data_IF_674542337994
#
_entry.id   IF_674542337994
#
_cell.length_a   1.000
_cell.length_b   1.000
_cell.length_c   1.000
_cell.angle_alpha   90.00
_cell.angle_beta   90.00
_cell.angle_gamma   90.00
#
_symmetry.space_group_name_H-M   'P 1'
#
loop_
_entity.id
_entity.type
_entity.pdbx_description
1 polymer ?
#
# COMPACT_ATOMS: atom_id res chain seq x y z
N UNK A 1 11.81 -13.69 -6.64
CA UNK A 1 11.16 -11.92 -7.23
C UNK A 1 10.54 -11.66 -5.96
N UNK A 2 11.24 -10.75 -5.20
CA UNK A 2 10.59 -10.30 -3.89
C UNK A 2 9.43 -8.83 -4.11
N UNK A 3 8.18 -9.04 -3.71
CA UNK A 3 7.68 -7.67 -3.92
C UNK A 3 6.56 -7.69 -2.74
N UNK A 4 6.46 -6.19 -2.59
CA UNK A 4 5.80 -5.93 -1.46
C UNK A 4 5.07 -3.84 -1.70
N UNK A 5 3.86 -3.98 -0.85
CA UNK A 5 3.86 -2.67 -0.81
C UNK A 5 4.19 -2.03 0.61
N UNK A 6 4.71 -0.95 1.05
CA UNK A 6 4.46 -0.10 1.81
C UNK A 6 3.34 0.85 2.16
N UNK A 7 2.38 1.11 3.03
CA UNK A 7 1.85 2.13 2.69
C UNK A 7 2.17 3.23 4.27
N UNK A 8 2.17 4.34 4.30
CA UNK A 8 2.22 5.32 5.70
C UNK A 8 0.91 6.34 5.82
N UNK A 9 0.45 6.47 6.89
CA UNK A 9 -0.62 6.92 7.92
C UNK A 9 -0.36 8.60 7.89
N UNK A 10 -1.60 9.42 7.91
CA UNK A 10 -2.03 10.45 7.98
C UNK A 10 -2.34 11.01 9.72
N UNK A 11 -2.18 10.20 10.54
CA UNK A 11 -2.20 10.44 12.06
C UNK A 11 -1.23 10.98 12.76
N UNK A 12 -0.66 11.79 13.87
CA UNK A 12 0.70 12.15 14.28
C UNK A 12 1.51 10.59 14.29
N UNK A 13 2.48 10.62 13.36
CA UNK A 13 3.07 9.69 12.92
C UNK A 13 3.86 9.41 14.46
N UNK A 14 4.10 7.93 14.77
CA UNK A 14 5.02 7.13 16.11
C UNK A 14 6.51 8.23 16.22
N UNK A 15 6.57 8.78 15.09
CA UNK A 15 7.86 9.85 15.08
C UNK A 15 7.45 10.97 15.63
N UNK A 16 6.53 11.66 15.10
CA UNK A 16 6.11 13.14 15.18
C UNK A 16 5.59 12.98 16.87
N UNK A 17 4.81 11.62 17.23
CA UNK A 17 4.51 11.19 18.51
C UNK A 17 5.61 11.47 19.83
N UNK A 18 6.66 10.63 19.15
CA UNK A 18 8.15 10.94 20.30
C UNK A 18 8.58 12.40 20.00
N UNK A 19 8.38 13.14 19.08
CA UNK A 19 9.10 14.66 19.19
C UNK A 19 7.58 15.51 19.78
N UNK A 20 6.78 15.26 19.73
CA UNK A 20 5.40 16.23 20.75
C UNK A 20 5.99 15.58 21.94
N UNK A 21 5.83 14.29 22.40
CA UNK A 21 5.74 14.12 23.96
C UNK A 21 7.17 14.31 24.72
N UNK A 22 8.23 14.55 23.63
CA UNK A 22 9.80 15.21 24.32
C UNK A 22 9.44 16.67 24.55
N UNK A 23 8.77 17.23 23.28
CA UNK A 23 8.01 19.04 23.74
C UNK A 23 7.78 19.12 24.78
N UNK A 24 6.99 18.11 25.33
CA UNK A 24 6.49 17.91 26.24
C UNK A 24 6.77 17.51 28.11
N UNK A 25 8.15 17.52 27.81
CA UNK A 25 9.23 17.26 28.88
C UNK A 25 9.26 15.45 29.23
N UNK A 26 9.03 14.88 28.69
CA UNK A 26 9.00 13.62 28.32
C UNK A 26 10.62 13.30 28.21
N UNK A 27 10.94 12.35 28.65
CA UNK A 27 12.92 11.79 27.70
C UNK A 27 12.57 10.47 27.72
N UNK A 28 13.88 10.43 26.19
CA UNK A 28 14.26 8.63 26.14
C UNK A 28 14.94 8.11 27.14
N UNK A 29 14.10 7.46 27.74
CA UNK A 29 14.45 6.20 29.03
C UNK A 29 15.62 4.93 27.73
N UNK A 30 15.76 4.56 26.88
CA UNK A 30 16.05 3.85 26.18
C UNK A 30 16.12 3.62 24.36
N UNK A 31 15.88 2.71 23.67
CA UNK A 31 16.05 2.31 22.04
C UNK A 31 16.33 1.15 21.83
N UNK A 32 15.64 0.56 21.60
CA UNK A 32 15.88 -0.68 20.95
C UNK A 32 15.06 -1.20 19.89
N UNK A 33 15.89 -1.74 18.90
CA UNK A 33 15.86 -1.84 16.92
C UNK A 33 15.08 -0.28 16.89
N UNK A 34 13.83 -0.90 16.81
CA UNK A 34 12.61 0.23 16.35
C UNK A 34 11.76 0.87 17.29
N UNK A 35 11.89 0.31 18.63
CA UNK A 35 11.15 0.91 19.96
C UNK A 35 11.95 1.91 20.48
N UNK A 36 11.32 2.99 20.63
CA UNK A 36 11.60 4.04 21.60
C UNK A 36 11.11 3.59 22.83
N UNK A 37 11.35 4.14 24.03
CA UNK A 37 10.83 3.72 25.22
C UNK A 37 11.22 5.21 25.42
N UNK A 38 9.56 6.02 26.09
CA UNK A 38 9.63 7.03 26.61
C UNK A 38 9.05 6.89 28.10
N UNK A 39 9.61 8.01 28.93
CA UNK A 39 9.80 8.06 30.17
C UNK A 39 8.77 9.28 30.43
N UNK A 40 7.86 10.00 31.24
CA UNK A 40 7.26 10.91 31.65
C UNK A 40 8.07 12.05 32.16
N UNK A 41 7.89 12.84 32.67
CA UNK A 41 8.66 13.63 33.63
C UNK A 41 8.80 12.92 34.78
N UNK A 42 7.95 13.08 35.64
CA UNK A 42 7.90 12.05 36.76
C UNK A 42 8.06 10.75 36.59
N UNK A 43 8.90 10.37 35.88
CA UNK A 43 9.51 8.95 35.89
C UNK A 43 8.33 7.63 36.21
N UNK A 44 7.39 8.12 35.89
CA UNK A 44 6.45 6.86 36.72
C UNK A 44 5.89 5.57 36.03
N UNK A 45 6.15 5.48 34.66
CA UNK A 45 6.40 4.72 33.74
C UNK A 45 7.04 4.77 32.91
N UNK A 46 7.16 3.59 32.16
CA UNK A 46 7.89 3.50 30.61
C UNK A 46 7.17 3.06 29.43
N UNK A 47 6.44 3.83 28.29
CA UNK A 47 5.55 3.89 27.38
C UNK A 47 6.62 3.66 26.15
N UNK A 48 6.43 1.83 25.53
CA UNK A 48 7.06 1.66 24.07
C UNK A 48 6.25 2.31 23.17
N UNK A 49 6.98 3.08 22.18
CA UNK A 49 6.52 3.42 21.23
C UNK A 49 7.33 2.74 19.93
N UNK A 50 6.54 1.75 18.71
CA UNK A 50 7.08 0.97 17.78
C UNK A 50 7.34 1.91 16.38
N UNK A 51 8.31 2.49 16.17
CA UNK A 51 8.27 3.74 14.52
C UNK A 51 7.61 3.08 13.86
N UNK A 52 7.60 1.41 13.92
CA UNK A 52 7.22 0.78 12.26
C UNK A 52 5.84 0.67 12.13
N UNK A 53 5.09 1.26 13.44
CA UNK A 53 3.41 1.39 13.45
C UNK A 53 3.09 2.17 12.19
N UNK A 54 3.73 2.81 12.26
CA UNK A 54 2.67 4.31 10.98
C UNK A 54 3.05 3.57 9.43
N UNK A 55 3.89 1.89 9.08
CA UNK A 55 3.75 1.59 8.11
C UNK A 55 3.33 -0.20 8.33
N UNK A 56 2.60 -0.18 7.27
CA UNK A 56 1.82 -1.72 6.30
C UNK A 56 2.72 -2.21 5.80
N UNK A 57 3.28 -3.71 5.22
CA UNK A 57 3.23 -4.16 4.73
C UNK A 57 2.57 -5.12 4.10
N UNK A 58 2.11 -4.85 3.00
CA UNK A 58 1.34 -5.76 1.71
C UNK A 58 1.96 -7.03 1.33
N UNK A 59 1.79 -8.08 1.09
CA UNK A 59 2.11 -9.27 -0.16
C UNK A 59 1.34 -9.67 -0.92
N UNK A 60 1.13 -9.85 -2.22
CA UNK A 60 0.68 -10.40 -3.25
C UNK A 60 -0.08 -11.78 -2.75
N UNK A 61 -1.69 -11.57 -2.76
CA UNK A 61 -2.69 -12.95 -2.24
C UNK A 61 -3.28 -13.69 -3.61
N UNK A 62 -2.87 -13.08 -4.49
CA UNK A 62 -3.92 -13.34 -5.84
C UNK A 62 -3.43 -12.96 -7.39
N UNK A 63 -3.75 -13.43 -7.88
CA UNK A 63 -3.33 -12.89 -9.43
C UNK A 63 -4.28 -11.56 -9.57
N UNK A 64 -3.32 -10.44 -9.86
CA UNK A 64 -3.95 -9.25 -10.45
C UNK A 64 -4.87 -9.33 -11.79
N UNK A 65 -4.92 -7.77 -12.60
CA UNK A 65 -5.56 -7.91 -14.15
C UNK A 65 -4.69 -8.21 -14.78
N UNK A 66 -3.40 -8.48 -15.05
CA UNK A 66 -2.39 -9.27 -15.75
C UNK A 66 -1.53 -10.06 -14.92
N UNK A 67 -1.44 -11.50 -15.78
CA UNK A 67 -0.19 -12.03 -15.32
C UNK A 67 0.70 -12.93 -17.05
N UNK A 68 1.55 -11.39 -17.27
CA UNK A 68 1.65 -11.89 -19.02
C UNK A 68 3.43 -12.35 -18.79
N UNK A 69 3.89 -12.70 -17.26
CA UNK A 69 5.19 -12.56 -17.43
C UNK A 69 5.20 -14.44 -17.98
N UNK A 70 6.01 -14.61 -18.75
CA UNK A 70 5.50 -15.74 -19.66
C UNK A 70 6.25 -17.24 -18.98
N UNK A 71 7.03 -17.18 -17.98
CA UNK A 71 8.21 -18.12 -17.27
C UNK A 71 8.20 -18.28 -15.90
N UNK A 72 7.86 -19.03 -15.44
CA UNK A 72 7.80 -18.76 -13.99
C UNK A 72 8.77 -20.55 -13.76
N UNK A 73 9.52 -20.40 -12.24
CA UNK A 73 10.11 -21.76 -11.81
C UNK A 73 10.17 -21.63 -10.02
N UNK A 74 10.18 -23.09 -9.75
CA UNK A 74 9.60 -23.84 -8.53
C UNK A 74 8.13 -23.66 -7.85
N UNK A 75 7.90 -24.68 -6.80
CA UNK A 75 6.62 -25.00 -6.17
C UNK A 75 6.01 -23.11 -6.21
N UNK A 76 4.30 -23.70 -6.90
CA UNK A 76 3.53 -22.25 -6.06
C UNK A 76 2.27 -22.23 -6.94
N UNK A 77 1.11 -21.74 -6.53
CA UNK A 77 0.20 -21.77 -7.16
C UNK A 77 -0.41 -21.04 -8.25
N UNK A 78 0.51 -20.19 -8.63
CA UNK A 78 0.07 -19.02 -9.25
C UNK A 78 1.35 -18.07 -9.66
N UNK A 79 1.68 -16.90 -10.10
CA UNK A 79 3.10 -16.13 -9.87
C UNK A 79 2.72 -15.36 -8.94
N UNK A 80 1.51 -14.98 -8.29
CA UNK A 80 1.47 -14.22 -6.76
C UNK A 80 2.49 -15.35 -5.72
N UNK A 81 2.15 -16.69 -6.04
CA UNK A 81 2.42 -17.94 -4.77
C UNK A 81 4.07 -18.22 -5.15
N UNK A 82 4.80 -17.53 -6.38
CA UNK A 82 6.40 -17.70 -7.07
C UNK A 82 7.16 -16.42 -6.03
N UNK A 83 6.21 -15.50 -6.04
CA UNK A 83 6.78 -13.96 -5.47
C UNK A 83 6.89 -14.08 -4.04
N UNK A 84 8.19 -14.78 -3.59
CA UNK A 84 8.68 -14.12 -2.07
C UNK A 84 9.73 -13.67 -1.77
N UNK A 85 9.76 -13.11 -0.31
CA UNK A 85 10.68 -12.19 -0.05
C UNK A 85 11.49 -13.29 1.28
N UNK A 86 11.39 -14.15 1.33
CA UNK A 86 12.10 -14.82 2.31
C UNK A 86 13.27 -15.47 1.68
N UNK A 87 12.88 -16.24 0.47
CA UNK A 87 13.57 -16.95 -0.84
C UNK A 87 13.65 -16.76 -2.13
N UNK A 88 14.61 -17.29 -2.78
CA UNK A 88 15.17 -17.15 -4.03
C UNK A 88 14.19 -18.08 -5.34
N UNK A 89 14.31 -19.37 -4.47
CA UNK A 89 13.65 -20.80 -5.22
C UNK A 89 12.86 -20.69 -6.16
N UNK A 90 11.88 -20.08 -5.51
CA UNK A 90 10.53 -19.14 -6.61
C UNK A 90 10.89 -18.05 -7.67
N UNK A 91 10.36 -18.00 -8.81
CA UNK A 91 10.59 -17.02 -9.24
C UNK A 91 9.19 -16.89 -10.73
N UNK A 92 9.03 -15.58 -11.06
CA UNK A 92 8.30 -15.51 -13.23
C UNK A 92 9.69 -14.71 -13.18
N UNK A 93 9.90 -15.06 -14.31
CA UNK A 93 10.88 -14.44 -15.45
C UNK A 93 10.49 -14.50 -17.27
N UNK A 94 11.39 -13.52 -17.61
CA UNK A 94 11.04 -13.78 -19.41
C UNK A 94 12.65 -13.45 -20.04
N UNK A 95 12.14 -14.33 -20.95
CA UNK A 95 13.89 -14.41 -21.63
C UNK A 95 13.81 -14.14 -23.06
N UNK A 96 12.59 -12.95 -23.08
CA UNK A 96 12.70 -12.69 -24.71
C UNK A 96 12.92 -10.78 -24.23
N UNK A 97 13.00 -10.14 -25.28
CA UNK A 97 13.48 -9.07 -25.00
C UNK A 97 11.70 -8.17 -24.99
N UNK A 98 10.92 -8.80 -24.98
CA UNK A 98 9.37 -8.24 -25.11
C UNK A 98 9.46 -7.71 -23.49
N UNK A 99 8.36 -6.68 -23.49
CA UNK A 99 7.97 -5.90 -22.50
C UNK A 99 6.73 -6.89 -21.98
N UNK A 100 7.02 -7.04 -20.98
CA UNK A 100 6.17 -8.18 -19.78
C UNK A 100 5.89 -7.54 -18.81
N UNK A 101 4.14 -7.42 -18.23
CA UNK A 101 3.79 -6.84 -16.75
C UNK A 101 3.07 -8.43 -16.06
N UNK A 102 3.08 -7.97 -15.06
CA UNK A 102 2.16 -8.83 -13.98
C UNK A 102 1.54 -7.41 -13.27
N UNK A 103 0.42 -7.91 -12.91
CA UNK A 103 0.02 -7.10 -11.98
C UNK A 103 -0.51 -8.31 -10.38
N UNK A 104 -0.44 -7.67 -9.56
CA UNK A 104 -1.15 -8.46 -8.24
C UNK A 104 -2.19 -7.91 -7.57
N UNK A 105 -2.84 -8.54 -6.50
CA UNK A 105 -3.72 -8.47 -5.88
C UNK A 105 -3.26 -8.38 -4.66
N UNK A 106 -3.17 -7.40 -3.80
CA UNK A 106 -2.79 -6.95 -2.46
C UNK A 106 -4.06 -7.70 -1.31
N UNK A 107 -3.87 -7.82 -0.15
CA UNK A 107 -4.58 -8.38 1.05
C UNK A 107 -5.15 -6.51 1.37
N UNK A 108 -6.27 -6.74 1.56
CA UNK A 108 -7.14 -5.34 2.08
C UNK A 108 -6.15 -4.46 3.58
N UNK A 109 -5.53 -3.15 3.09
CA UNK A 109 -5.19 -2.69 3.90
C UNK A 109 -6.21 -2.34 5.42
N UNK A 110 -4.88 -3.24 6.45
CA UNK A 110 -5.96 -2.73 7.88
C UNK A 110 -5.77 -1.10 9.00
N UNK A 111 -5.00 -0.68 7.96
CA UNK A 111 -5.30 0.84 8.34
C UNK A 111 -6.46 1.83 7.31
N UNK A 112 -6.53 2.76 8.17
CA UNK A 112 -7.44 3.79 7.38
C UNK A 112 -6.59 4.98 7.46
N UNK A 113 -7.01 6.08 6.52
CA UNK A 113 -6.54 7.36 6.59
C UNK A 113 -5.56 7.86 5.09
N UNK A 114 -5.15 8.91 4.98
CA UNK A 114 -4.29 9.51 4.32
C UNK A 114 -3.16 8.21 4.08
N UNK A 115 -2.61 8.25 2.62
CA UNK A 115 -1.60 7.34 2.71
C UNK A 115 -0.61 8.39 2.03
N UNK A 116 0.69 8.29 2.76
CA UNK A 116 1.72 9.42 2.64
C UNK A 116 2.73 8.94 1.41
N UNK A 117 3.23 7.37 1.46
CA UNK A 117 3.75 7.09 -0.01
C UNK A 117 3.21 5.83 0.17
N UNK A 118 3.54 5.17 -1.14
CA UNK A 118 3.87 3.47 -1.66
C UNK A 118 4.65 3.58 -2.02
N UNK A 119 5.52 2.20 -1.24
CA UNK A 119 6.58 1.91 -1.88
C UNK A 119 6.60 0.51 -2.17
N UNK A 120 7.04 0.18 -3.50
CA UNK A 120 6.87 -1.30 -4.36
C UNK A 120 8.78 -1.69 -4.15
N UNK A 121 8.88 -2.85 -3.57
CA UNK A 121 9.91 -4.06 -3.56
C UNK A 121 10.37 -4.64 -4.47
N UNK A 122 11.03 -4.76 -5.38
CA UNK A 122 11.19 -5.66 -6.18
C UNK A 122 12.53 -6.46 -6.05
N UNK A 123 12.89 -8.08 -6.05
CA UNK A 123 14.07 -8.39 -6.08
C UNK A 123 14.38 -8.95 -7.86
N UNK A 124 15.38 -8.58 -8.47
CA UNK A 124 15.16 -8.82 -9.86
C UNK A 124 16.89 -9.22 -10.38
N UNK A 125 17.10 -10.74 -11.07
CA UNK A 125 18.33 -11.32 -11.41
C UNK A 125 18.07 -11.57 -12.89
N UNK A 126 19.19 -11.13 -14.06
CA UNK A 126 19.45 -11.01 -15.13
C UNK A 126 20.72 -12.33 -15.15
N UNK A 127 20.52 -13.29 -15.65
CA UNK A 127 21.58 -14.31 -15.98
C UNK A 127 22.36 -14.64 -17.16
N UNK A 128 21.89 -14.04 -18.39
CA UNK A 128 22.72 -13.75 -19.34
C UNK A 128 23.20 -12.14 -20.00
N UNK A 129 21.97 -11.44 -19.89
CA UNK A 129 22.64 -9.52 -20.07
C UNK A 129 21.82 -8.75 -19.04
N UNK A 130 22.58 -7.35 -19.01
CA UNK A 130 21.66 -6.25 -18.53
C UNK A 130 20.41 -6.43 -19.10
N UNK A 131 19.53 -6.99 -18.62
CA UNK A 131 18.33 -6.33 -18.79
C UNK A 131 17.26 -5.23 -18.07
N UNK A 132 15.96 -4.97 -18.64
CA UNK A 132 15.53 -3.88 -17.99
C UNK A 132 14.45 -3.72 -17.25
N UNK A 133 13.60 -3.18 -16.07
CA UNK A 133 12.72 -3.30 -15.40
C UNK A 133 12.09 -1.52 -15.18
N UNK A 134 10.69 -2.27 -15.06
CA UNK A 134 9.63 -1.10 -14.32
C UNK A 134 8.77 -1.40 -13.09
N UNK A 135 8.38 -0.58 -12.41
CA UNK A 135 7.38 -1.19 -11.75
C UNK A 135 6.18 -0.54 -11.73
N UNK A 136 5.03 -1.01 -11.35
CA UNK A 136 3.32 -0.56 -11.67
C UNK A 136 2.71 -0.79 -10.75
N UNK A 137 1.81 0.15 -10.09
CA UNK A 137 1.01 0.47 -8.60
C UNK A 137 -0.44 0.45 -10.05
N UNK A 138 -1.32 0.51 -9.27
CA UNK A 138 -2.32 0.07 -10.11
C UNK A 138 -3.38 0.29 -8.91
N UNK A 139 -4.19 1.68 -8.98
CA UNK A 139 -5.16 2.59 -8.12
C UNK A 139 -6.00 2.92 -8.71
N UNK A 140 -7.54 2.50 -8.63
CA UNK A 140 -8.40 2.65 -8.63
C UNK A 140 -8.85 2.91 -10.41
N UNK A 141 -8.34 1.85 -10.95
CA UNK A 141 -8.51 1.13 -12.20
C UNK A 141 -7.47 1.84 -13.38
N UNK A 142 -6.39 2.64 -12.71
CA UNK A 142 -5.51 3.09 -13.32
C UNK A 142 -4.26 2.83 -12.98
N UNK A 143 -3.07 3.16 -13.86
CA UNK A 143 -2.13 1.81 -13.74
C UNK A 143 -1.09 2.88 -13.72
N UNK A 144 -0.21 3.45 -13.33
CA UNK A 144 1.15 3.94 -13.00
C UNK A 144 2.57 3.37 -13.27
N UNK A 145 3.63 3.89 -14.03
CA UNK A 145 4.43 2.66 -14.11
C UNK A 145 5.76 3.76 -14.25
N UNK A 146 7.04 3.21 -13.70
CA UNK A 146 8.15 3.76 -13.73
C UNK A 146 8.76 4.08 -14.79
N UNK A 147 9.64 4.66 -14.88
CA UNK A 147 10.42 5.02 -16.42
C UNK A 147 12.03 3.28 -16.22
N UNK A 148 12.47 3.60 -17.21
CA UNK A 148 12.71 2.33 -17.04
C UNK A 148 14.53 2.18 -16.89
N UNK A 149 14.34 1.25 -15.79
CA UNK A 149 15.81 1.26 -15.38
C UNK A 149 16.69 -0.14 -15.80
N UNK A 150 17.85 0.24 -15.44
CA UNK A 150 18.67 -0.88 -16.18
C UNK A 150 18.97 -2.26 -15.09
N UNK A 151 18.76 -3.43 -14.57
CA UNK A 151 19.10 -4.66 -14.06
C UNK A 151 20.42 -4.39 -13.60
N UNK A 152 20.71 -4.53 -12.07
CA UNK A 152 22.13 -4.90 -11.76
C UNK A 152 22.18 -5.81 -10.44
N UNK A 153 21.43 -6.94 -10.95
CA UNK A 153 21.27 -7.95 -10.02
C UNK A 153 21.10 -7.81 -8.34
N UNK A 154 20.30 -6.52 -8.39
CA UNK A 154 20.32 -6.15 -7.07
C UNK A 154 18.51 -5.99 -5.99
N UNK A 155 18.89 -6.59 -5.04
CA UNK A 155 17.20 -5.58 -4.50
C UNK A 155 17.03 -4.27 -5.10
N UNK A 156 15.95 -3.97 -5.13
CA UNK A 156 15.65 -3.09 -5.65
C UNK A 156 13.89 -1.92 -5.07
N UNK A 157 13.61 -0.79 -4.73
CA UNK A 157 12.70 -0.43 -4.35
C UNK A 157 12.15 0.88 -5.52
N UNK A 158 10.84 1.07 -5.59
CA UNK A 158 10.46 2.50 -6.21
C UNK A 158 9.46 2.87 -5.37
N UNK A 159 9.37 4.52 -4.88
CA UNK A 159 8.38 4.88 -4.25
C UNK A 159 7.63 5.67 -4.45
N UNK A 160 6.50 5.45 -4.91
CA UNK A 160 5.26 6.60 -5.59
C UNK A 160 5.06 7.27 -4.32
N UNK A 161 4.91 8.23 -3.83
CA UNK A 161 4.69 9.58 -3.25
C UNK A 161 3.13 9.73 -3.36
N UNK A 162 2.12 9.93 -2.91
CA UNK A 162 0.59 10.26 -2.79
C UNK A 162 0.82 11.12 -2.16
N UNK A 163 0.85 12.41 -3.23
CA UNK A 163 0.87 13.85 -2.61
C UNK A 163 -0.68 14.18 -1.86
N UNK A 164 -0.01 14.97 -0.52
CA UNK A 164 -1.69 15.28 -0.18
C UNK A 164 -2.24 16.37 -0.61
N UNK A 165 -1.65 16.82 -1.11
CA UNK A 165 -1.99 17.95 -2.45
C UNK A 165 -2.56 17.80 -3.87
N UNK A 166 -2.15 16.49 -4.42
CA UNK A 166 -3.28 16.23 -5.57
C UNK A 166 -4.10 15.26 -5.26
N UNK A 167 -5.73 15.60 -5.41
CA UNK A 167 -6.39 14.67 -5.78
C UNK A 167 -6.31 14.69 -7.58
N UNK A 168 -5.39 15.00 -8.16
CA UNK A 168 -4.99 15.47 -9.80
C UNK A 168 -3.70 14.42 -9.87
N UNK A 169 -3.86 13.40 -10.45
CA UNK A 169 -2.83 13.12 -11.03
C UNK A 169 -2.88 13.43 -12.49
N UNK A 170 -1.86 14.03 -12.98
CA UNK A 170 -2.06 14.07 -14.51
C UNK A 170 -2.68 13.33 -15.33
N UNK A 171 -4.27 14.16 -15.86
CA UNK A 171 -4.73 13.61 -16.50
C UNK A 171 -4.51 14.47 -17.85
N UNK A 172 -4.60 13.37 -18.65
CA UNK A 172 -4.39 14.71 -20.57
C UNK A 172 -5.95 15.14 -20.53
N UNK A 173 -6.07 16.24 -19.50
CA UNK A 173 -7.26 16.99 -20.61
C UNK A 173 -8.98 16.09 -20.55
N UNK A 174 -9.25 15.88 -19.68
CA UNK A 174 -10.81 16.20 -20.03
C UNK A 174 -11.35 16.60 -18.83
N UNK A 175 -12.37 17.12 -18.82
CA UNK A 175 -13.57 17.53 -17.51
C UNK A 175 -14.43 16.96 -17.51
N UNK A 176 -14.26 16.37 -15.75
CA UNK A 176 -15.41 15.80 -14.81
C UNK A 176 -16.24 16.34 -15.01
N UNK A 177 -17.91 15.66 -15.02
CA UNK A 177 -18.85 16.03 -14.50
C UNK A 177 -18.71 15.63 -13.05
N UNK A 178 -19.13 16.85 -12.21
CA UNK A 178 -18.98 16.78 -10.75
C UNK A 178 -20.31 15.47 -10.28
N UNK A 179 -20.53 14.98 -9.70
CA UNK A 179 -21.17 13.71 -9.62
C UNK A 179 -21.86 14.29 -7.52
N UNK A 180 -22.90 15.38 -8.09
CA UNK A 180 -23.83 15.67 -7.14
C UNK A 180 -24.32 14.51 -5.81
N UNK A 181 -24.74 15.21 -4.51
CA UNK A 181 -24.21 14.68 -3.42
C UNK A 181 -26.34 13.85 -4.12
N UNK A 182 -26.16 12.47 -4.39
CA UNK A 182 -27.23 11.66 -3.73
C UNK A 182 -27.71 12.60 -2.67
N UNK A 183 -29.17 13.12 -2.47
CA UNK A 183 -29.80 13.34 -1.71
C UNK A 183 -30.55 12.13 -1.08
N UNK A 184 -31.34 11.09 -0.16
CA UNK A 184 -31.54 10.33 0.50
C UNK A 184 -33.45 10.32 -0.22
N UNK A 185 -33.38 9.38 -0.73
CA UNK A 185 -34.89 9.29 -1.18
C UNK A 185 -35.78 8.76 -0.07
N UNK A 186 -36.61 9.82 0.75
CA UNK A 186 -37.83 9.41 1.69
C UNK A 186 -38.67 8.43 1.18
N UNK A 187 -38.77 7.65 1.84
CA UNK A 187 -40.40 6.90 2.03
C UNK A 187 -41.07 8.14 2.63
N UNK A 188 -41.99 8.29 2.48
CA UNK A 188 -43.28 8.54 2.36
C UNK A 188 -43.94 7.57 4.03
N UNK A 189 -44.40 8.79 4.87
CA UNK A 189 -45.33 8.34 5.62
C UNK A 189 -46.77 8.42 4.98
N UNK A 190 -47.88 7.73 5.04
CA UNK A 190 -48.53 7.18 4.50
C UNK A 190 -49.69 6.42 5.19
N UNK A 191 -51.07 6.73 5.60
CA UNK A 191 -52.48 6.45 6.21
C UNK A 191 -52.43 6.21 7.46
N UNK A 192 -52.66 6.90 8.26
CA UNK A 192 -54.10 6.63 9.41
C UNK A 192 -55.51 6.21 9.01
N UNK A 193 -55.94 4.88 9.46
CA UNK A 193 -57.45 4.88 9.03
C UNK A 193 -57.72 3.62 9.45
N UNK A 194 -57.83 2.87 10.54
CA UNK A 194 -59.50 2.05 10.41
C UNK A 194 -59.94 1.91 11.98
N UNK A 195 -61.00 2.04 12.04
CA UNK A 195 -62.68 1.77 13.12
C UNK A 195 -63.16 1.66 12.04
N UNK A 196 -63.79 -0.18 12.50
CA UNK A 196 -65.36 0.20 12.52
C UNK A 196 -65.81 -0.29 13.70
N UNK A 197 -66.95 0.20 13.87
CA UNK A 197 -67.94 -0.15 15.25
C UNK A 197 -68.28 -1.54 15.33
N UNK A 198 -68.88 -1.38 16.99
CA UNK A 198 -69.88 -2.34 17.80
C UNK A 198 -70.70 -3.71 16.56
N UNK A 199 -70.72 -4.50 16.88
CA UNK A 199 -71.77 -5.06 17.48
C UNK A 199 -71.64 -5.86 18.87
#
# INVERSE_FOLDING_TARGET
MRKYLRMRKNRETCEQYVERQLSEGWRIAGRWKHTVYLSPPDGSFIHPVDLRNDVETLRPNAAGDETNIPTTGGMGTGHWGRVSDESDETYVGNANYIWTRDLYHLSSPSGSGVINFVRIYIRIRSIIEAGWRKTALKIDGSVYETSELVINNENFYTTFITSPLQTSFPSPAFPFPQLARRSESQRTFGACGHCPTSE
#
